data_IF_581030700570
#
_entry.id   IF_581030700570
#
_cell.length_a   1.000
_cell.length_b   1.000
_cell.length_c   1.000
_cell.angle_alpha   90.00
_cell.angle_beta   90.00
_cell.angle_gamma   90.00
#
_symmetry.space_group_name_H-M   'P 1'
#
loop_
_entity.id
_entity.type
_entity.pdbx_description
1 polymer ?
#
# COMPACT_ATOMS: atom_id res chain seq x y z
N UNK A 1 -13.62 -17.66 19.59
CA UNK A 1 -14.90 -18.21 18.32
C UNK A 1 -15.09 -17.25 17.31
N UNK A 2 -15.71 -15.94 17.86
CA UNK A 2 -17.05 -15.77 16.92
C UNK A 2 -16.12 -14.77 16.56
N UNK A 3 -15.47 -13.77 16.99
CA UNK A 3 -15.06 -12.61 16.29
C UNK A 3 -13.89 -12.89 15.52
N UNK A 4 -13.39 -13.29 15.16
CA UNK A 4 -12.25 -14.72 14.54
C UNK A 4 -13.00 -14.63 13.60
N UNK A 5 -14.48 -15.55 13.49
CA UNK A 5 -14.89 -16.04 12.33
C UNK A 5 -15.42 -14.53 11.36
N UNK A 6 -16.26 -13.83 11.73
CA UNK A 6 -16.00 -12.16 11.94
C UNK A 6 -15.17 -11.57 10.94
N UNK A 7 -14.00 -11.49 11.40
CA UNK A 7 -12.79 -10.75 11.24
C UNK A 7 -12.08 -11.85 9.22
N UNK A 8 -12.38 -13.08 9.54
CA UNK A 8 -12.11 -13.85 8.61
C UNK A 8 -13.27 -13.34 7.40
N UNK A 9 -14.62 -13.01 7.79
CA UNK A 9 -15.55 -13.27 7.14
C UNK A 9 -14.95 -11.96 5.81
N UNK A 10 -14.72 -10.79 6.62
CA UNK A 10 -14.47 -9.38 5.97
C UNK A 10 -13.44 -9.14 5.71
N UNK A 11 -12.15 -10.26 5.51
CA UNK A 11 -11.33 -10.49 4.43
C UNK A 11 -11.63 -10.93 3.38
N UNK A 12 -12.69 -11.84 3.52
CA UNK A 12 -12.74 -12.63 2.66
C UNK A 12 -14.10 -11.72 1.58
N UNK A 13 -14.46 -10.96 1.96
CA UNK A 13 -15.34 -9.50 1.53
C UNK A 13 -14.53 -8.77 0.75
N UNK A 14 -13.67 -8.32 1.42
CA UNK A 14 -12.54 -7.52 0.36
C UNK A 14 -12.05 -8.13 -0.38
N UNK A 15 -11.56 -9.31 -0.74
CA UNK A 15 -10.97 -9.99 -1.80
C UNK A 15 -12.39 -10.51 -2.91
N UNK A 16 -13.32 -10.98 -2.66
CA UNK A 16 -14.47 -11.06 -3.39
C UNK A 16 -14.87 -10.10 -3.88
N UNK A 17 -14.78 -8.69 -3.73
CA UNK A 17 -15.11 -7.19 -4.29
C UNK A 17 -13.84 -6.82 -5.42
N UNK A 18 -12.91 -7.41 -4.83
CA UNK A 18 -11.79 -6.85 -5.71
C UNK A 18 -11.79 -7.79 -7.00
N UNK A 19 -11.95 -9.06 -6.65
CA UNK A 19 -12.48 -10.09 -7.95
C UNK A 19 -13.73 -10.15 -8.29
N UNK A 20 -14.70 -9.18 -8.24
CA UNK A 20 -15.70 -9.13 -9.05
C UNK A 20 -15.78 -7.94 -9.90
N UNK A 21 -15.21 -6.80 -9.29
CA UNK A 21 -15.47 -5.50 -9.68
C UNK A 21 -13.76 -4.91 -9.81
N UNK A 22 -13.51 -4.64 -10.63
CA UNK A 22 -11.95 -4.54 -10.97
C UNK A 22 -11.99 -2.86 -10.72
N UNK A 23 -13.04 -1.79 -10.31
CA UNK A 23 -12.68 -0.57 -10.00
C UNK A 23 -13.92 -0.68 -8.90
N UNK A 24 -13.78 -1.21 -7.68
CA UNK A 24 -14.62 -0.58 -6.61
C UNK A 24 -15.61 0.40 -6.24
N UNK A 25 -16.29 0.63 -6.32
CA UNK A 25 -17.07 1.68 -5.44
C UNK A 25 -16.66 2.37 -3.84
N UNK A 26 -15.78 3.70 -4.21
CA UNK A 26 -14.98 4.27 -3.12
C UNK A 26 -15.97 4.79 -1.54
N UNK A 27 -16.86 4.63 -1.84
CA UNK A 27 -17.64 4.78 -0.01
C UNK A 27 -17.49 3.31 0.11
N UNK A 28 -18.16 2.07 -0.52
CA UNK A 28 -17.95 0.51 0.32
C UNK A 28 -16.78 0.64 0.34
N UNK A 29 -15.91 0.64 -0.13
CA UNK A 29 -14.58 0.57 0.34
C UNK A 29 -14.45 0.89 1.80
N UNK A 30 -14.58 2.16 1.67
CA UNK A 30 -14.46 3.20 2.70
C UNK A 30 -14.81 2.54 4.08
N UNK A 31 -16.51 2.24 4.33
CA UNK A 31 -17.21 1.60 4.93
C UNK A 31 -16.94 0.11 5.35
N UNK A 32 -16.46 -0.77 4.84
CA UNK A 32 -15.46 -1.56 4.37
C UNK A 32 -14.37 -1.61 5.62
N UNK A 33 -13.71 -0.65 5.33
CA UNK A 33 -12.41 0.07 5.92
C UNK A 33 -12.30 0.13 7.28
N UNK A 34 -13.57 0.81 7.27
CA UNK A 34 -14.07 1.61 9.27
C UNK A 34 -14.69 -0.25 9.86
N UNK A 35 -15.00 -0.96 8.77
CA UNK A 35 -15.54 -2.44 9.54
C UNK A 35 -14.41 -3.15 10.13
N UNK A 36 -13.22 -3.24 9.42
CA UNK A 36 -11.86 -3.98 9.37
C UNK A 36 -11.21 -3.00 10.48
N UNK A 37 -11.46 -2.16 10.92
CA UNK A 37 -10.64 -1.20 11.64
C UNK A 37 -11.59 -1.47 13.62
N UNK A 38 -12.35 -1.51 13.71
CA UNK A 38 -13.38 -1.63 14.68
C UNK A 38 -13.43 -3.55 15.16
N UNK A 39 -13.11 -4.34 14.13
CA UNK A 39 -12.75 -5.47 14.40
C UNK A 39 -11.56 -5.75 14.94
N UNK A 40 -10.74 -5.03 14.49
CA UNK A 40 -9.02 -5.11 14.76
C UNK A 40 -8.79 -4.63 16.08
N UNK A 41 -9.26 -3.28 16.74
CA UNK A 41 -9.71 -3.15 17.63
C UNK A 41 -10.39 -3.85 19.05
N UNK A 42 -11.60 -4.26 18.53
CA UNK A 42 -12.45 -5.45 18.90
C UNK A 42 -11.19 -6.65 19.35
N UNK A 43 -10.83 -7.22 18.87
CA UNK A 43 -9.79 -8.22 19.07
C UNK A 43 -8.71 -7.70 19.96
N UNK A 44 -7.67 -6.65 19.61
CA UNK A 44 -7.10 -6.42 20.43
C UNK A 44 -7.23 -6.29 21.83
N UNK A 45 -8.12 -5.60 22.17
CA UNK A 45 -9.29 -5.11 23.49
C UNK A 45 -9.31 -7.18 23.80
N UNK A 46 -9.47 -7.96 23.21
CA UNK A 46 -10.44 -9.49 23.79
C UNK A 46 -8.56 -9.99 23.81
N UNK A 47 -7.57 -10.05 23.34
CA UNK A 47 -6.41 -10.35 23.31
C UNK A 47 -6.03 -9.85 24.82
N UNK A 48 -5.94 -8.57 24.81
CA UNK A 48 -4.89 -7.64 26.21
C UNK A 48 -6.03 -8.64 27.23
N UNK A 49 -7.85 -8.63 27.28
CA UNK A 49 -8.49 -9.23 28.16
C UNK A 49 -8.14 -10.44 28.43
N UNK A 50 -7.64 -11.02 27.79
CA UNK A 50 -7.43 -12.51 27.83
C UNK A 50 -5.86 -12.99 28.55
N UNK A 51 -4.85 -12.05 27.92
CA UNK A 51 -3.74 -12.28 28.36
C UNK A 51 -3.07 -12.67 29.97
N UNK A 52 -4.01 -12.35 31.04
CA UNK A 52 -3.96 -12.40 32.49
C UNK A 52 -4.52 -13.82 32.83
N UNK A 53 -5.31 -14.35 31.91
CA UNK A 53 -6.31 -16.21 32.26
C UNK A 53 -5.58 -16.81 31.71
N UNK A 54 -4.55 -16.58 30.53
CA UNK A 54 -4.10 -17.82 29.76
C UNK A 54 -3.11 -18.62 30.36
N UNK A 55 -3.07 -19.85 30.64
CA UNK A 55 -1.99 -20.75 31.08
C UNK A 55 -0.28 -20.80 29.69
N UNK A 56 0.77 -20.65 30.41
CA UNK A 56 1.64 -20.80 29.45
C UNK A 56 1.81 -21.78 28.40
N UNK A 57 0.84 -23.14 28.37
CA UNK A 57 1.37 -24.42 28.19
C UNK A 57 0.40 -24.36 26.83
N UNK A 58 -0.64 -24.09 26.91
CA UNK A 58 -1.78 -23.87 25.59
C UNK A 58 -1.73 -22.97 24.45
N UNK A 59 -0.72 -22.06 24.01
CA UNK A 59 -0.91 -20.28 24.04
C UNK A 59 -0.12 -20.62 22.33
N UNK A 60 0.89 -21.81 21.84
CA UNK A 60 1.34 -21.30 20.86
C UNK A 60 0.67 -21.11 19.46
N UNK A 61 -0.38 -22.36 19.81
CA UNK A 61 -1.30 -22.09 18.52
C UNK A 61 -2.10 -21.20 18.36
N UNK A 62 -2.89 -20.72 19.54
CA UNK A 62 -3.72 -19.74 19.38
C UNK A 62 -3.14 -18.25 19.02
N UNK A 63 -1.76 -18.15 19.12
CA UNK A 63 -0.79 -17.74 19.13
C UNK A 63 -0.96 -17.23 17.89
N UNK A 64 -0.47 -18.28 16.97
CA UNK A 64 -0.20 -18.51 15.50
C UNK A 64 -1.15 -18.08 14.49
N UNK A 65 -2.48 -18.38 15.12
CA UNK A 65 -3.94 -18.50 14.77
C UNK A 65 -4.58 -16.65 14.56
N UNK A 66 -3.55 -16.34 15.71
CA UNK A 66 -4.18 -14.98 16.12
C UNK A 66 -3.23 -14.02 14.77
N UNK A 67 -1.92 -14.20 14.94
CA UNK A 67 -1.16 -13.72 13.93
C UNK A 67 -1.33 -13.50 12.56
N UNK A 68 -1.86 -14.72 12.38
CA UNK A 68 -2.75 -14.94 10.35
C UNK A 68 -3.51 -14.13 10.56
N UNK A 69 -4.25 -14.20 11.44
CA UNK A 69 -5.56 -13.54 10.91
C UNK A 69 -5.63 -11.96 11.14
N UNK A 70 -4.48 -11.42 11.93
CA UNK A 70 -4.21 -9.83 11.60
C UNK A 70 -3.34 -9.58 10.66
N UNK A 71 -2.37 -10.43 10.24
CA UNK A 71 -1.76 -9.80 8.91
C UNK A 71 -2.53 -10.15 7.45
N UNK A 72 -3.40 -11.15 7.73
CA UNK A 72 -4.57 -11.31 6.73
C UNK A 72 -5.19 -10.27 6.80
N UNK A 73 -6.01 -8.96 7.83
CA UNK A 73 -6.63 -8.00 8.23
C UNK A 73 -5.80 -6.99 7.40
N UNK A 74 -4.55 -6.73 8.03
CA UNK A 74 -3.50 -5.64 7.42
C UNK A 74 -3.49 -5.53 6.00
N UNK A 75 -3.16 -6.81 5.75
CA UNK A 75 -3.04 -6.89 3.88
C UNK A 75 -4.82 -6.31 3.16
N UNK A 76 -6.13 -6.65 3.81
CA UNK A 76 -6.61 -6.32 3.25
C UNK A 76 -6.96 -4.62 3.25
N UNK A 77 -6.56 -4.32 4.37
CA UNK A 77 -6.66 -2.92 4.76
C UNK A 77 -5.67 -2.06 3.61
N UNK A 78 -4.25 -2.93 3.38
CA UNK A 78 -3.66 -1.96 2.74
C UNK A 78 -4.21 -1.64 1.19
N UNK A 79 -4.89 -3.05 0.90
CA UNK A 79 -5.39 -3.26 -0.51
C UNK A 79 -6.48 -1.94 -0.92
N UNK A 80 -7.36 -1.92 0.27
CA UNK A 80 -8.70 -0.86 0.16
C UNK A 80 -7.89 0.64 0.37
N UNK A 81 -7.53 0.88 1.17
CA UNK A 81 -5.97 1.70 1.13
C UNK A 81 -5.59 2.38 -0.33
N UNK A 82 -5.21 1.48 -1.12
CA UNK A 82 -4.47 1.70 -2.09
C UNK A 82 -5.41 2.16 -3.33
N UNK A 83 -6.51 1.31 -3.18
CA UNK A 83 -7.30 1.57 -4.07
C UNK A 83 -8.66 2.60 -4.26
N UNK A 84 -8.01 3.02 -2.55
CA UNK A 84 -9.57 4.52 -2.07
C UNK A 84 -8.15 6.00 -2.50
N UNK A 85 -6.56 5.55 -2.51
CA UNK A 85 -5.83 6.09 -3.03
C UNK A 85 -6.25 7.14 -4.74
N UNK A 86 -6.29 8.79 -4.60
CA UNK A 86 -6.91 9.09 -5.74
C UNK A 86 -5.67 8.96 -6.03
N UNK A 87 -5.97 7.72 -8.22
CA UNK A 87 -5.05 7.64 -9.25
C UNK A 87 -5.05 8.89 -10.09
N UNK A 88 -4.40 9.73 -10.07
CA UNK A 88 -3.87 10.53 -11.09
C UNK A 88 -3.59 9.76 -12.38
N UNK A 89 -5.04 9.26 -13.18
CA UNK A 89 -4.83 8.77 -14.67
C UNK A 89 -4.31 9.92 -15.51
N UNK A 90 -3.43 10.30 -16.06
CA UNK A 90 -2.91 11.51 -17.40
C UNK A 90 -4.46 11.02 -17.83
N UNK A 91 -5.37 12.19 -17.98
CA UNK A 91 -6.70 12.49 -19.27
C UNK A 91 -5.82 12.33 -20.80
N UNK A 92 -5.88 10.96 -21.10
CA UNK A 92 -5.56 10.77 -22.35
C UNK A 92 -6.56 11.79 -23.23
N UNK A 93 -5.93 12.96 -23.54
CA UNK A 93 -6.55 13.74 -24.42
C UNK A 93 -6.15 13.77 -25.98
N UNK A 94 -7.24 13.06 -27.07
CA UNK A 94 -7.27 13.15 -28.04
C UNK A 94 -6.60 14.07 -28.72
N UNK A 95 -5.45 13.95 -29.15
CA UNK A 95 -4.97 15.33 -30.29
C UNK A 95 -4.01 14.54 -30.94
N UNK A 96 -4.83 14.92 -32.31
CA UNK A 96 -4.67 14.40 -33.46
C UNK A 96 -3.07 14.92 -34.01
N UNK A 97 -2.70 13.71 -34.42
CA UNK A 97 -1.20 13.86 -35.38
C UNK A 97 -1.23 15.03 -36.53
N UNK A 98 0.16 15.88 -36.25
CA UNK A 98 1.03 15.16 -37.58
C UNK A 98 2.40 15.02 -36.51
N UNK A 99 3.26 14.45 -37.32
CA UNK A 99 4.89 14.05 -37.71
C UNK A 99 5.54 15.24 -36.91
N UNK A 100 6.50 15.05 -36.81
CA UNK A 100 8.25 15.01 -37.05
C UNK A 100 9.06 14.70 -35.79
N UNK A 101 9.96 14.14 -35.77
CA UNK A 101 10.73 13.86 -34.90
C UNK A 101 11.78 14.68 -35.15
N UNK A 102 12.63 15.34 -33.74
CA UNK A 102 14.02 15.28 -34.18
C UNK A 102 13.98 14.60 -32.71
N UNK A 103 15.78 14.03 -32.99
CA UNK A 103 16.67 13.66 -32.02
C UNK A 103 16.74 14.59 -30.98
N UNK A 104 15.95 14.92 -29.93
CA UNK A 104 16.61 15.41 -28.96
C UNK A 104 17.65 14.58 -27.86
N UNK A 105 18.79 15.13 -28.45
CA UNK A 105 19.94 14.78 -27.54
C UNK A 105 19.60 15.71 -26.22
N UNK A 106 19.25 15.10 -25.36
CA UNK A 106 19.12 15.79 -23.67
C UNK A 106 19.97 16.05 -22.92
N UNK A 107 21.02 16.74 -23.36
CA UNK A 107 22.06 16.83 -22.04
C UNK A 107 21.37 17.30 -20.72
N UNK A 108 21.06 15.75 -20.18
CA UNK A 108 20.11 15.86 -18.66
C UNK A 108 21.36 16.54 -17.51
N UNK A 109 20.82 17.41 -16.86
CA UNK A 109 21.51 17.91 -15.78
C UNK A 109 22.12 16.83 -14.98
N UNK A 110 23.76 17.04 -14.89
CA UNK A 110 24.35 16.01 -14.00
C UNK A 110 22.91 15.92 -12.51
N UNK A 111 22.47 14.83 -12.49
CA UNK A 111 21.95 14.67 -11.35
C UNK A 111 22.90 14.04 -10.19
N UNK A 112 23.70 14.54 -9.70
CA UNK A 112 24.03 14.18 -8.03
C UNK A 112 23.52 13.06 -7.55
N UNK A 113 23.73 11.71 -8.06
CA UNK A 113 23.28 10.87 -7.54
C UNK A 113 24.28 10.15 -6.43
N UNK A 114 23.73 10.65 -4.97
CA UNK A 114 24.09 10.15 -3.99
C UNK A 114 24.48 9.22 -3.39
N UNK A 115 25.38 8.27 -3.91
CA UNK A 115 25.67 6.30 -3.78
C UNK A 115 25.08 5.91 -2.32
N UNK A 116 24.15 5.59 -2.16
CA UNK A 116 23.71 4.93 -0.80
C UNK A 116 25.15 4.09 -0.56
N UNK A 117 25.70 4.40 0.68
CA UNK A 117 26.62 3.34 1.31
C UNK A 117 26.28 1.85 2.20
N UNK A 118 24.83 1.65 1.88
CA UNK A 118 24.50 0.54 2.43
C UNK A 118 23.96 0.91 3.94
N UNK A 119 23.96 1.94 4.39
CA UNK A 119 23.82 1.74 6.18
C UNK A 119 22.22 1.81 6.44
N UNK A 120 21.73 1.38 6.93
CA UNK A 120 20.13 1.33 6.80
C UNK A 120 19.60 2.74 8.09
N UNK A 121 20.02 3.21 8.52
CA UNK A 121 19.72 4.66 9.09
C UNK A 121 19.82 5.50 7.60
N UNK A 122 20.58 5.39 7.11
CA UNK A 122 20.70 6.55 6.23
C UNK A 122 19.51 6.41 4.51
N UNK A 123 18.95 5.31 4.94
CA UNK A 123 17.88 4.89 3.69
C UNK A 123 16.82 5.92 3.45
N UNK A 124 16.27 6.47 4.87
CA UNK A 124 15.05 7.45 4.93
C UNK A 124 15.55 8.52 3.95
N UNK A 125 16.84 8.99 4.36
CA UNK A 125 17.28 10.61 4.15
C UNK A 125 17.56 10.43 2.38
N UNK A 126 18.16 8.63 2.30
CA UNK A 126 18.71 8.56 0.78
C UNK A 126 17.27 9.17 -0.31
N UNK A 127 16.11 8.04 0.16
CA UNK A 127 15.18 7.91 -0.48
C UNK A 127 14.21 8.93 -0.33
N UNK A 128 14.35 10.03 0.47
CA UNK A 128 13.56 11.00 0.62
C UNK A 128 13.96 12.06 -0.74
N UNK A 129 15.18 11.97 -0.21
CA UNK A 129 16.35 12.63 -1.97
C UNK A 129 15.99 12.18 -3.02
N UNK A 130 15.85 11.29 -3.07
CA UNK A 130 15.94 9.95 -4.59
C UNK A 130 14.41 10.71 -5.23
N UNK A 131 13.45 10.58 -3.94
CA UNK A 131 11.99 10.77 -4.41
C UNK A 131 11.86 11.95 -4.97
N UNK A 132 12.44 12.68 -4.30
CA UNK A 132 12.21 14.43 -4.35
C UNK A 132 13.13 15.06 -6.10
N UNK A 133 14.41 14.77 -6.04
CA UNK A 133 14.74 14.76 -7.54
C UNK A 133 14.54 13.73 -8.45
N UNK A 134 13.75 12.97 -8.46
CA UNK A 134 13.38 12.01 -9.42
C UNK A 134 11.69 12.11 -9.45
N UNK A 135 11.31 11.20 -8.58
CA UNK A 135 9.61 11.49 -8.96
C UNK A 135 9.14 12.06 -8.73
N UNK A 136 8.93 13.38 -8.14
CA UNK A 136 8.17 14.70 -7.69
C UNK A 136 8.94 16.01 -8.52
N UNK A 137 10.14 15.66 -9.06
CA UNK A 137 10.57 16.11 -10.08
C UNK A 137 9.07 16.41 -11.57
N UNK A 138 9.21 18.11 -11.47
CA UNK A 138 7.60 18.06 -12.60
C UNK A 138 8.32 18.76 -13.63
N UNK A 139 10.08 18.95 -13.58
CA UNK A 139 10.82 19.20 -14.87
C UNK A 139 11.48 17.83 -15.39
N UNK A 140 10.83 16.66 -15.02
CA UNK A 140 11.64 15.55 -15.74
C UNK A 140 10.09 14.69 -16.16
N UNK A 141 10.29 14.49 -17.24
CA UNK A 141 9.42 13.65 -18.10
C UNK A 141 9.42 12.21 -17.65
N UNK A 142 8.09 11.57 -17.90
CA UNK A 142 8.03 9.92 -17.45
C UNK A 142 9.08 9.31 -17.95
N UNK A 143 9.37 9.19 -19.44
CA UNK A 143 10.66 9.05 -19.81
C UNK A 143 12.46 8.66 -19.85
N UNK A 144 12.35 10.30 -18.85
CA UNK A 144 13.65 10.38 -18.66
C UNK A 144 13.81 10.18 -16.99
N UNK A 145 12.92 10.10 -15.88
CA UNK A 145 12.54 9.40 -14.97
C UNK A 145 12.79 7.78 -15.64
N UNK A 146 12.70 7.06 -16.11
CA UNK A 146 12.84 5.86 -15.35
C UNK A 146 14.73 5.79 -16.36
N UNK A 147 15.32 6.51 -17.03
CA UNK A 147 16.60 6.21 -17.36
C UNK A 147 17.40 6.43 -16.17
N UNK A 148 16.15 7.21 -14.72
CA UNK A 148 17.14 6.74 -13.50
C UNK A 148 16.68 6.10 -12.37
N UNK A 149 16.30 4.88 -12.70
CA UNK A 149 15.92 3.85 -12.12
C UNK A 149 17.12 2.62 -12.40
#
# INVERSE_FOLDING_TARGET
GGHRAVATSRVKEVGDIFTATPDPDPLRLDQLRQRLNDTLNTLKQLDEALMPHIDAVDVTKEIEDSARIRDDMFAALARIEHALKPSHRPAVTPTVTPAVSPTVTVNLPKLTSRHFNGVLTGWVPFWDAHKAAVHDNVSLSNVDKFNYL
#
